data_IF_451794297401
#
_entry.id   IF_451794297401
#
_cell.length_a   1.000
_cell.length_b   1.000
_cell.length_c   1.000
_cell.angle_alpha   90.00
_cell.angle_beta   90.00
_cell.angle_gamma   90.00
#
_symmetry.space_group_name_H-M   'P 1'
#
loop_
_entity.id
_entity.type
_entity.pdbx_description
1 polymer ?
#
# COMPACT_ATOMS: atom_id res chain seq x y z
N UNK A 1 -58.82 -14.56 29.73
CA UNK A 1 -57.85 -15.40 30.43
C UNK A 1 -56.76 -14.72 29.84
N UNK A 2 -55.44 -14.11 30.78
CA UNK A 2 -53.93 -14.00 30.33
C UNK A 2 -53.08 -14.90 30.21
N UNK A 3 -52.42 -15.78 29.28
CA UNK A 3 -51.70 -17.09 29.23
C UNK A 3 -50.58 -16.12 29.55
N UNK A 4 -49.78 -16.71 30.96
CA UNK A 4 -48.36 -16.42 31.19
C UNK A 4 -47.21 -17.35 30.28
N UNK A 5 -46.73 -16.75 29.71
CA UNK A 5 -45.32 -17.54 28.68
C UNK A 5 -44.03 -17.63 29.63
N UNK A 6 -43.89 -18.66 30.23
CA UNK A 6 -42.49 -18.60 31.00
C UNK A 6 -41.04 -18.89 30.00
N UNK A 7 -41.60 -19.86 29.19
CA UNK A 7 -40.01 -20.03 27.94
C UNK A 7 -39.70 -18.67 27.48
N UNK A 8 -38.47 -18.72 26.89
CA UNK A 8 -37.89 -17.86 25.33
C UNK A 8 -38.34 -17.94 24.49
N UNK A 9 -39.25 -17.22 24.07
CA UNK A 9 -39.72 -17.16 22.55
C UNK A 9 -39.00 -17.36 21.51
N UNK A 10 -38.17 -18.64 21.23
CA UNK A 10 -37.71 -18.98 19.99
C UNK A 10 -37.48 -18.62 18.37
N UNK A 11 -38.69 -18.67 18.05
CA UNK A 11 -39.57 -18.79 16.86
C UNK A 11 -40.90 -18.15 16.67
N UNK A 12 -41.13 -17.39 15.58
CA UNK A 12 -43.29 -17.25 15.41
C UNK A 12 -43.30 -18.17 14.06
N UNK A 13 -44.43 -18.54 13.62
CA UNK A 13 -45.25 -18.90 12.75
C UNK A 13 -46.57 -18.58 12.51
N UNK A 14 -46.75 -18.11 11.56
CA UNK A 14 -48.65 -17.74 10.90
C UNK A 14 -48.99 -18.65 10.49
N UNK A 15 -49.95 -19.43 10.79
CA UNK A 15 -50.83 -20.41 10.53
C UNK A 15 -51.61 -20.05 9.71
N UNK A 16 -52.25 -20.17 8.17
CA UNK A 16 -53.17 -19.84 7.60
C UNK A 16 -53.77 -21.17 7.31
N UNK A 17 -55.05 -20.48 7.33
CA UNK A 17 -56.03 -21.82 7.74
C UNK A 17 -55.86 -22.64 6.62
N UNK A 18 -55.91 -24.03 6.89
CA UNK A 18 -55.78 -25.10 6.03
C UNK A 18 -56.75 -25.84 4.53
N UNK A 19 -57.19 -25.07 3.99
CA UNK A 19 -58.59 -25.30 3.12
C UNK A 19 -57.80 -25.49 1.32
N UNK A 20 -56.71 -23.99 1.14
CA UNK A 20 -56.00 -23.88 -0.54
C UNK A 20 -54.39 -23.80 -0.79
N UNK A 21 -54.08 -24.68 0.44
CA UNK A 21 -52.42 -25.00 -0.34
C UNK A 21 -51.94 -26.21 -0.46
N UNK A 22 -53.10 -27.32 -0.43
CA UNK A 22 -52.42 -28.76 -0.75
C UNK A 22 -51.92 -29.43 -2.11
N UNK A 23 -52.44 -28.17 -3.07
CA UNK A 23 -52.06 -28.52 -4.71
C UNK A 23 -50.86 -27.60 -4.79
N UNK A 24 -51.08 -26.45 -4.56
CA UNK A 24 -49.97 -25.44 -4.89
C UNK A 24 -48.24 -25.82 -4.12
N UNK A 25 -48.43 -26.51 -3.27
CA UNK A 25 -47.34 -27.08 -2.67
C UNK A 25 -46.20 -28.28 -3.39
N UNK A 26 -47.34 -28.97 -3.81
CA UNK A 26 -46.71 -30.32 -4.48
C UNK A 26 -45.73 -30.07 -5.88
N UNK A 27 -46.19 -28.99 -6.39
CA UNK A 27 -45.79 -28.30 -7.78
C UNK A 27 -44.66 -27.58 -7.19
N UNK A 28 -44.38 -26.86 -6.17
CA UNK A 28 -43.56 -25.43 -6.08
C UNK A 28 -42.24 -26.52 -5.77
N UNK A 29 -42.45 -27.99 -4.99
CA UNK A 29 -41.44 -28.75 -4.47
C UNK A 29 -40.51 -29.44 -5.31
N UNK A 30 -40.94 -29.73 -6.48
CA UNK A 30 -40.80 -30.47 -7.28
C UNK A 30 -39.78 -29.70 -8.50
N UNK A 31 -40.44 -28.21 -8.26
CA UNK A 31 -39.57 -27.06 -9.64
C UNK A 31 -38.09 -26.26 -8.34
N UNK A 32 -38.17 -26.49 -7.32
CA UNK A 32 -37.44 -26.53 -6.39
C UNK A 32 -35.72 -27.29 -6.29
N UNK A 33 -35.65 -28.27 -7.00
CA UNK A 33 -34.68 -29.20 -6.76
C UNK A 33 -33.52 -29.06 -8.22
N UNK A 34 -33.47 -27.61 -8.36
CA UNK A 34 -32.68 -27.14 -9.20
C UNK A 34 -31.82 -26.39 -7.99
N UNK A 35 -30.94 -27.62 -7.30
CA UNK A 35 -29.90 -27.36 -6.62
C UNK A 35 -29.10 -25.81 -7.67
N UNK A 36 -29.58 -24.43 -7.20
CA UNK A 36 -28.63 -23.58 -7.45
C UNK A 36 -27.41 -23.83 -6.19
N UNK A 37 -26.68 -24.24 -7.10
CA UNK A 37 -25.28 -24.12 -6.32
C UNK A 37 -24.72 -23.13 -5.88
N UNK A 38 -25.14 -22.22 -5.11
CA UNK A 38 -24.87 -20.91 -4.55
C UNK A 38 -23.07 -20.76 -4.30
N UNK A 39 -22.35 -21.08 -4.90
CA UNK A 39 -21.16 -21.13 -4.81
C UNK A 39 -21.21 -19.98 -3.72
N UNK A 40 -20.39 -20.64 -2.55
CA UNK A 40 -20.31 -19.92 -1.10
C UNK A 40 -19.05 -19.16 -1.61
N UNK A 41 -18.96 -17.76 -1.62
CA UNK A 41 -17.81 -17.01 -1.36
C UNK A 41 -17.00 -16.88 -0.29
N UNK A 42 -15.65 -17.25 -0.72
CA UNK A 42 -14.95 -17.84 0.18
C UNK A 42 -13.94 -16.42 0.40
N UNK A 43 -14.17 -15.92 2.02
CA UNK A 43 -13.67 -14.35 2.31
C UNK A 43 -12.65 -14.82 3.00
N UNK A 44 -11.44 -13.57 3.17
CA UNK A 44 -10.39 -14.05 4.03
C UNK A 44 -10.30 -13.65 5.33
N UNK A 45 -10.30 -14.99 6.03
CA UNK A 45 -10.32 -15.13 7.45
C UNK A 45 -9.46 -16.07 7.98
N UNK A 46 -9.15 -15.79 9.60
CA UNK A 46 -7.92 -16.13 10.39
C UNK A 46 -8.12 -17.80 10.67
N UNK A 47 -9.19 -18.55 10.01
CA UNK A 47 -9.15 -20.07 10.29
C UNK A 47 -9.00 -20.40 8.65
N UNK A 48 -8.60 -19.91 7.86
CA UNK A 48 -8.30 -20.33 6.53
C UNK A 48 -7.21 -21.03 6.30
N UNK A 49 -7.04 -22.25 6.40
CA UNK A 49 -5.78 -23.36 5.91
C UNK A 49 -4.77 -22.57 5.10
N UNK A 50 -3.54 -22.76 5.22
CA UNK A 50 -2.16 -22.34 4.08
C UNK A 50 -2.69 -22.68 3.30
N UNK A 51 -2.50 -22.97 1.65
CA UNK A 51 -2.40 -23.62 0.80
C UNK A 51 -0.91 -23.99 0.44
N UNK A 52 -0.85 -25.34 -0.05
CA UNK A 52 0.50 -25.82 -0.19
C UNK A 52 1.31 -24.77 -1.19
N UNK A 53 0.88 -23.88 -2.17
CA UNK A 53 1.19 -23.22 -3.33
C UNK A 53 0.65 -21.50 -3.11
N UNK A 54 1.43 -20.62 -3.06
CA UNK A 54 1.01 -19.15 -2.80
C UNK A 54 1.76 -18.91 -3.45
N UNK A 55 1.77 -17.91 -4.29
CA UNK A 55 1.92 -16.48 -5.51
C UNK A 55 2.56 -15.28 -4.38
N UNK A 56 4.07 -15.60 -4.90
CA UNK A 56 4.95 -14.55 -3.92
C UNK A 56 5.60 -13.65 -5.07
N UNK A 57 5.62 -12.56 -4.32
CA UNK A 57 6.47 -11.30 -5.18
C UNK A 57 7.86 -10.88 -3.88
N UNK A 58 9.04 -10.82 -4.50
CA UNK A 58 10.01 -11.05 -3.24
C UNK A 58 10.55 -9.11 -3.58
N UNK A 59 10.66 -7.87 -2.73
CA UNK A 59 11.20 -6.56 -2.85
C UNK A 59 12.35 -6.54 -2.68
N UNK A 60 13.61 -6.15 -3.56
CA UNK A 60 15.14 -5.82 -3.21
C UNK A 60 15.25 -4.52 -1.97
N UNK A 61 14.86 -4.46 -1.20
CA UNK A 61 15.68 -2.94 -0.29
C UNK A 61 17.15 -2.66 -0.04
N UNK A 62 17.63 -1.72 -0.33
CA UNK A 62 18.90 -1.53 0.14
C UNK A 62 19.08 -0.33 0.90
N UNK A 63 19.61 0.09 1.40
CA UNK A 63 19.54 0.97 2.17
C UNK A 63 20.92 1.46 2.16
N UNK A 64 21.27 2.70 2.57
CA UNK A 64 22.69 3.30 2.66
C UNK A 64 23.61 3.19 4.25
N UNK A 65 22.46 2.84 5.56
CA UNK A 65 22.58 1.98 6.49
C UNK A 65 23.75 0.91 6.68
N UNK A 66 23.14 0.15 5.67
CA UNK A 66 23.55 -1.37 6.00
C UNK A 66 24.05 -1.69 4.67
N UNK A 67 25.34 -2.43 4.90
CA UNK A 67 25.65 -3.08 3.69
C UNK A 67 25.15 -4.29 3.06
N UNK A 68 24.26 -4.86 3.51
CA UNK A 68 23.27 -6.20 3.18
C UNK A 68 22.37 -5.17 2.62
N UNK A 69 21.49 -5.70 1.59
CA UNK A 69 19.85 -5.95 1.31
C UNK A 69 19.51 -6.84 1.90
N UNK A 70 18.20 -6.28 1.94
CA UNK A 70 16.80 -6.66 2.88
C UNK A 70 16.08 -6.85 1.64
N UNK A 71 15.47 -8.16 2.30
CA UNK A 71 14.81 -8.94 0.85
C UNK A 71 13.09 -9.49 1.68
N UNK A 72 12.03 -8.25 1.21
CA UNK A 72 10.81 -9.02 1.74
C UNK A 72 10.19 -9.73 0.47
N UNK A 73 9.61 -10.64 0.89
CA UNK A 73 8.57 -11.91 0.11
C UNK A 73 7.18 -11.17 0.84
N UNK A 74 6.24 -11.51 -0.33
CA UNK A 74 4.80 -11.16 0.17
C UNK A 74 4.24 -12.48 -0.53
N UNK A 75 3.75 -13.31 0.16
CA UNK A 75 3.16 -14.40 -0.27
C UNK A 75 1.74 -14.26 -0.28
N UNK A 76 0.95 -14.48 -1.53
CA UNK A 76 -0.92 -14.15 -1.63
C UNK A 76 -1.38 -15.34 -1.96
N UNK A 77 -2.88 -15.35 -1.14
CA UNK A 77 -3.85 -16.53 -1.22
C UNK A 77 -4.17 -15.65 -2.32
N UNK A 78 -4.80 -16.71 -3.61
CA UNK A 78 -6.17 -16.86 -4.42
C UNK A 78 -7.02 -17.18 -4.32
N UNK A 79 -7.99 -16.29 -3.84
CA UNK A 79 -9.43 -16.70 -3.18
C UNK A 79 -10.56 -16.97 -4.33
N UNK A 80 -11.34 -17.40 -4.77
CA UNK A 80 -12.58 -17.80 -5.47
C UNK A 80 -12.33 -18.20 -6.75
N UNK A 81 -10.95 -18.69 -6.96
CA UNK A 81 -9.95 -18.85 -8.13
C UNK A 81 -10.92 -19.34 -9.32
N UNK A 82 -10.93 -18.96 -10.62
CA UNK A 82 -11.99 -18.84 -11.74
C UNK A 82 -13.30 -18.45 -11.81
N UNK A 83 -13.30 -17.71 -10.46
CA UNK A 83 -14.88 -16.98 -10.33
C UNK A 83 -15.19 -15.92 -10.94
N UNK A 84 -16.01 -15.24 -10.88
CA UNK A 84 -16.18 -14.00 -10.70
C UNK A 84 -15.88 -12.88 -9.68
N UNK A 85 -15.73 -13.64 -8.95
CA UNK A 85 -15.55 -13.67 -7.54
C UNK A 85 -14.28 -13.51 -6.88
N UNK A 86 -13.04 -13.62 -7.86
CA UNK A 86 -11.63 -14.29 -8.01
C UNK A 86 -10.90 -12.81 -7.03
N UNK A 87 -10.64 -12.85 -5.77
CA UNK A 87 -9.53 -11.64 -5.00
C UNK A 87 -8.22 -12.38 -4.66
N UNK A 88 -7.48 -12.47 -4.97
CA UNK A 88 -6.00 -11.89 -4.72
C UNK A 88 -5.58 -11.05 -3.41
N UNK A 89 -5.25 -11.52 -2.10
CA UNK A 89 -4.89 -11.31 -0.95
C UNK A 89 -3.64 -11.57 -0.82
N UNK A 90 -2.85 -10.76 0.36
CA UNK A 90 -1.48 -11.22 1.15
C UNK A 90 -2.08 -12.12 1.98
N UNK A 91 -0.95 -13.06 2.55
CA UNK A 91 -1.90 -13.76 3.40
C UNK A 91 -0.44 -14.28 4.00
N UNK A 92 1.08 -14.20 4.12
CA UNK A 92 2.34 -13.94 5.05
C UNK A 92 2.96 -12.80 4.19
N UNK A 93 4.09 -12.89 5.06
CA UNK A 93 5.35 -11.79 4.65
C UNK A 93 6.31 -12.32 5.59
N UNK A 94 7.45 -12.27 5.00
CA UNK A 94 9.09 -12.93 5.40
C UNK A 94 9.63 -11.43 5.07
N UNK A 95 10.52 -11.77 5.85
CA UNK A 95 11.72 -10.49 5.62
C UNK A 95 13.14 -11.02 5.46
N UNK A 96 14.25 -11.08 4.84
CA UNK A 96 15.58 -12.07 4.94
C UNK A 96 16.60 -10.82 4.89
N UNK A 97 17.39 -11.14 5.83
CA UNK A 97 18.63 -10.23 5.20
C UNK A 97 19.92 -11.00 5.62
N UNK A 98 21.02 -10.69 5.81
CA UNK A 98 21.62 -10.94 6.15
C UNK A 98 22.59 -10.22 7.40
N UNK A 99 22.09 -9.23 7.56
CA UNK A 99 22.39 -8.40 8.81
C UNK A 99 21.56 -9.29 9.66
N UNK A 100 21.78 -9.56 10.94
CA UNK A 100 21.43 -10.25 11.66
C UNK A 100 20.86 -9.38 13.07
N UNK A 101 21.46 -7.71 13.68
CA UNK A 101 20.97 -6.77 14.39
C UNK A 101 19.58 -6.59 14.01
N UNK A 102 18.51 -6.95 15.02
CA UNK A 102 17.48 -6.99 15.66
C UNK A 102 16.69 -7.82 14.63
N UNK A 103 17.44 -9.28 14.56
CA UNK A 103 16.68 -10.18 13.49
C UNK A 103 15.44 -11.05 14.31
N UNK A 104 15.74 -10.57 15.78
CA UNK A 104 14.16 -11.32 16.57
C UNK A 104 13.10 -10.44 16.30
N UNK A 105 13.45 -8.91 16.15
CA UNK A 105 12.51 -8.04 16.06
C UNK A 105 11.32 -7.96 15.05
N UNK A 106 12.54 -8.46 13.60
CA UNK A 106 12.16 -8.18 12.40
C UNK A 106 11.36 -9.77 12.07
N UNK A 107 11.31 -10.25 13.24
CA UNK A 107 10.46 -11.96 13.02
C UNK A 107 9.06 -11.50 13.61
N UNK A 108 9.30 -10.53 14.67
CA UNK A 108 8.02 -10.58 15.52
C UNK A 108 7.15 -9.72 14.52
N UNK A 109 7.42 -8.82 14.21
CA UNK A 109 7.28 -7.78 13.02
C UNK A 109 6.38 -8.67 11.82
N UNK A 110 7.15 -9.64 11.21
CA UNK A 110 6.70 -10.23 9.95
C UNK A 110 5.24 -11.17 10.81
N UNK A 111 5.69 -11.75 11.26
CA UNK A 111 4.74 -12.62 12.04
C UNK A 111 3.10 -11.65 12.67
N UNK A 112 3.09 -10.78 12.85
CA UNK A 112 2.19 -9.61 13.45
C UNK A 112 1.45 -9.01 11.91
N UNK A 113 2.22 -8.84 11.28
CA UNK A 113 1.68 -7.92 9.51
C UNK A 113 1.07 -9.70 9.14
N UNK A 114 1.75 -11.15 9.39
CA UNK A 114 0.65 -12.10 8.48
C UNK A 114 -0.34 -12.16 9.12
N UNK A 115 -0.17 -12.06 10.90
CA UNK A 115 -1.41 -12.44 11.39
C UNK A 115 -2.49 -11.34 11.00
N UNK A 116 -2.43 -10.00 10.84
CA UNK A 116 -3.04 -9.17 10.31
C UNK A 116 -3.53 -9.44 9.08
N UNK A 117 -2.78 -9.86 8.32
CA UNK A 117 -3.46 -10.18 7.15
C UNK A 117 -4.00 -11.30 6.84
N UNK A 118 -4.12 -12.46 7.78
CA UNK A 118 -4.83 -13.43 7.67
C UNK A 118 -6.12 -13.12 8.05
N UNK A 119 -5.97 -12.22 9.45
CA UNK A 119 -7.83 -11.55 10.14
C UNK A 119 -8.76 -11.60 8.77
N UNK A 120 -8.31 -11.18 7.78
CA UNK A 120 -9.13 -10.47 6.34
C UNK A 120 -9.82 -9.39 6.93
N UNK A 121 -10.38 -8.77 6.12
CA UNK A 121 -11.10 -7.49 5.95
C UNK A 121 -10.33 -6.28 5.47
N UNK A 122 -9.93 -4.45 6.01
CA UNK A 122 -8.89 -3.90 5.59
C UNK A 122 -7.72 -3.90 6.29
N UNK A 123 -6.83 -4.49 5.47
CA UNK A 123 -5.46 -4.38 5.83
C UNK A 123 -4.71 -2.96 5.46
N UNK A 124 -4.88 -2.13 4.71
CA UNK A 124 -4.13 -1.09 4.41
C UNK A 124 -3.73 0.10 5.15
N UNK A 125 -4.47 0.23 6.66
CA UNK A 125 -3.99 0.96 7.36
C UNK A 125 -2.92 0.82 7.94
N UNK A 126 -2.16 -0.51 7.75
CA UNK A 126 -0.79 -0.65 8.33
C UNK A 126 0.08 -0.12 7.20
N UNK A 127 0.26 0.39 6.06
CA UNK A 127 0.63 1.08 5.50
C UNK A 127 0.98 2.07 6.22
N UNK A 128 -0.25 3.49 6.57
CA UNK A 128 0.23 4.25 7.73
C UNK A 128 0.79 4.19 8.63
N UNK A 129 0.59 2.81 9.01
CA UNK A 129 1.33 3.09 10.71
C UNK A 129 2.94 2.23 10.42
N UNK A 130 3.27 1.81 9.62
CA UNK A 130 4.62 1.22 9.27
C UNK A 130 5.26 2.30 9.37
N UNK A 131 4.11 3.71 7.89
CA UNK A 131 5.22 4.96 7.41
C UNK A 131 5.41 5.74 8.32
N UNK A 132 4.36 5.86 9.23
CA UNK A 132 4.84 6.88 10.46
C UNK A 132 5.88 6.79 11.79
N UNK A 133 6.58 5.48 11.47
CA UNK A 133 7.69 5.00 12.55
C UNK A 133 9.00 5.83 11.55
N UNK A 134 9.66 6.32 12.67
CA UNK A 134 11.31 7.34 12.78
C UNK A 134 12.02 6.75 13.54
N UNK A 135 13.36 6.49 12.74
CA UNK A 135 14.47 5.84 13.61
C UNK A 135 14.91 6.98 14.32
N UNK A 136 15.39 7.24 15.45
CA UNK A 136 15.38 7.82 17.08
C UNK A 136 17.19 8.61 15.80
N UNK A 137 17.92 7.57 15.77
CA UNK A 137 19.62 7.85 14.80
C UNK A 137 19.37 8.86 13.44
N UNK A 138 17.98 9.09 13.33
CA UNK A 138 17.60 10.04 12.09
C UNK A 138 17.68 8.76 11.18
N UNK A 139 16.77 9.10 9.26
CA UNK A 139 16.03 9.00 8.86
C UNK A 139 17.97 8.84 7.37
N UNK A 140 17.41 8.46 6.22
CA UNK A 140 17.57 8.32 5.66
C UNK A 140 17.75 9.15 3.80
N UNK A 141 18.43 9.43 2.66
CA UNK A 141 17.99 9.72 1.47
C UNK A 141 18.25 8.26 0.81
N UNK A 142 17.04 7.83 -0.21
CA UNK A 142 17.09 7.05 -1.26
C UNK A 142 17.44 7.98 -2.80
N UNK A 143 18.28 7.39 -4.17
CA UNK A 143 18.15 7.59 -5.04
C UNK A 143 17.05 7.93 -5.33
N UNK A 144 17.07 9.13 -5.98
CA UNK A 144 16.14 9.98 -6.18
C UNK A 144 15.48 11.19 -5.46
N UNK A 145 16.54 11.16 -4.37
CA UNK A 145 16.28 12.49 -3.27
C UNK A 145 15.06 11.93 -2.29
N UNK A 146 14.19 10.83 -2.75
CA UNK A 146 13.20 10.93 -1.51
C UNK A 146 13.81 10.37 -0.11
N UNK A 147 13.32 11.37 0.62
CA UNK A 147 13.59 10.35 2.23
C UNK A 147 12.69 9.58 3.07
N UNK A 148 13.19 9.07 3.70
CA UNK A 148 12.88 7.97 4.30
C UNK A 148 13.61 8.13 6.25
N UNK A 149 11.89 7.96 7.10
CA UNK A 149 12.32 8.12 8.06
C UNK A 149 12.84 7.33 9.23
N UNK A 150 12.69 5.63 8.27
CA UNK A 150 13.42 4.67 8.80
C UNK A 150 13.16 3.44 8.21
N UNK A 151 13.74 2.37 8.26
CA UNK A 151 13.83 1.12 7.45
C UNK A 151 12.43 0.80 7.59
N UNK A 152 11.74 0.39 8.79
CA UNK A 152 10.59 0.14 8.70
C UNK A 152 9.16 1.11 8.02
N UNK A 153 9.63 2.36 7.85
CA UNK A 153 8.73 3.11 6.72
C UNK A 153 9.13 2.43 5.51
N UNK A 154 10.35 1.91 5.45
CA UNK A 154 10.65 1.55 3.71
C UNK A 154 10.04 0.05 3.64
N UNK A 155 9.47 -0.56 4.94
CA UNK A 155 9.08 -1.71 5.06
C UNK A 155 7.30 -2.00 4.85
N UNK A 156 7.02 -0.40 4.95
CA UNK A 156 5.64 0.03 4.83
C UNK A 156 4.94 0.43 3.40
N UNK A 157 6.17 1.11 2.41
CA UNK A 157 6.08 1.36 1.15
C UNK A 157 6.20 0.04 0.37
N UNK A 158 6.96 -1.16 0.55
CA UNK A 158 6.66 -1.91 0.08
C UNK A 158 5.42 -2.76 0.16
N UNK A 159 4.92 -2.87 1.00
CA UNK A 159 3.61 -3.53 1.96
C UNK A 159 2.66 -2.27 0.66
N UNK A 160 2.75 -1.19 0.05
CA UNK A 160 1.71 -0.47 -0.32
C UNK A 160 2.14 -1.08 -1.76
N UNK A 161 3.44 -0.58 -2.48
CA UNK A 161 3.53 -1.24 -3.72
C UNK A 161 2.81 -2.67 -4.00
N UNK A 162 3.27 -3.49 -2.85
CA UNK A 162 1.99 -4.82 -3.44
C UNK A 162 0.69 -4.55 -3.67
N UNK A 163 0.41 -3.93 -2.41
CA UNK A 163 -1.36 -3.86 -1.62
C UNK A 163 -1.48 -2.94 -3.54
N UNK A 164 -1.07 -1.97 -3.98
CA UNK A 164 -1.65 -1.79 -5.28
C UNK A 164 -1.41 -2.55 -6.30
N UNK A 165 -0.27 -3.25 -6.51
CA UNK A 165 -0.36 -4.62 -7.59
C UNK A 165 -1.42 -5.48 -7.89
N UNK A 166 -2.02 -5.65 -6.46
CA UNK A 166 -2.85 -7.19 -6.01
C UNK A 166 -4.44 -5.77 -6.43
N UNK A 167 -4.69 -4.84 -6.59
CA UNK A 167 -5.19 -3.67 -6.73
C UNK A 167 -6.36 -3.98 -5.31
N UNK A 168 -5.62 -3.90 -4.09
CA UNK A 168 -6.41 -3.47 -2.58
C UNK A 168 -6.13 -2.16 -2.62
N UNK A 169 -5.27 -1.41 -2.87
CA UNK A 169 -5.09 -0.05 -2.60
C UNK A 169 -5.49 0.80 -4.33
N UNK A 170 -6.30 1.26 -4.71
CA UNK A 170 -6.36 2.32 -5.76
C UNK A 170 -4.89 2.94 -5.74
N UNK A 171 -5.12 2.76 -7.32
CA UNK A 171 -3.61 4.00 -7.38
C UNK A 171 -3.99 5.26 -7.98
N UNK A 172 -3.93 6.31 -6.90
CA UNK A 172 -4.96 7.69 -7.40
C UNK A 172 -3.41 8.46 -7.80
N UNK A 173 -3.05 7.76 -8.95
CA UNK A 173 -1.54 8.89 -9.23
C UNK A 173 -2.51 9.70 -10.32
N UNK A 174 -1.04 10.65 -9.74
CA UNK A 174 -1.42 12.39 -10.67
C UNK A 174 -2.27 11.94 -11.78
N UNK A 175 -3.60 12.84 -12.19
CA UNK A 175 -4.06 12.64 -13.20
C UNK A 175 -3.32 13.06 -14.85
N UNK A 176 -3.66 12.45 -16.00
CA UNK A 176 -2.60 12.92 -16.65
C UNK A 176 -2.18 14.31 -17.29
N UNK A 177 -3.20 14.90 -17.36
CA UNK A 177 -3.11 16.39 -17.44
C UNK A 177 -1.93 17.27 -16.10
N UNK A 178 -2.65 16.47 -14.94
CA UNK A 178 -0.96 16.72 -13.60
C UNK A 178 0.10 16.45 -13.85
N UNK A 179 0.66 15.28 -14.54
CA UNK A 179 1.87 14.80 -15.31
C UNK A 179 2.30 15.90 -16.49
N UNK A 180 1.49 16.43 -17.50
CA UNK A 180 1.42 16.80 -18.75
C UNK A 180 2.20 18.50 -17.96
N UNK A 181 1.30 19.18 -17.06
CA UNK A 181 1.72 20.39 -16.06
C UNK A 181 2.85 20.23 -15.27
N UNK A 182 3.51 19.21 -14.85
CA UNK A 182 4.73 18.76 -13.92
C UNK A 182 5.75 18.79 -15.15
N UNK A 183 5.92 18.26 -16.17
CA UNK A 183 6.63 18.08 -16.98
C UNK A 183 6.79 19.13 -17.83
N UNK A 184 5.78 20.23 -17.84
CA UNK A 184 5.94 21.46 -18.43
C UNK A 184 6.95 22.40 -17.61
N UNK A 185 6.45 22.37 -16.28
CA UNK A 185 7.38 23.01 -15.05
C UNK A 185 8.69 22.38 -15.03
N UNK A 186 8.92 21.21 -15.10
CA UNK A 186 10.52 20.80 -15.39
C UNK A 186 11.23 21.19 -16.75
N UNK A 187 10.73 21.53 -17.88
CA UNK A 187 11.15 21.74 -18.93
C UNK A 187 11.14 23.26 -18.85
N UNK A 188 10.57 23.80 -18.34
CA UNK A 188 10.76 25.36 -18.07
C UNK A 188 12.19 25.95 -17.28
N UNK A 189 11.76 24.93 -16.05
CA UNK A 189 12.78 25.34 -15.17
C UNK A 189 14.21 25.02 -15.85
N UNK A 190 14.22 24.18 -16.74
CA UNK A 190 15.30 23.42 -17.01
C UNK A 190 16.27 24.10 -17.76
N UNK A 191 15.42 24.97 -18.52
CA UNK A 191 15.59 26.25 -19.81
C UNK A 191 16.10 27.73 -19.17
N UNK A 192 15.67 27.95 -17.69
CA UNK A 192 15.80 28.73 -16.79
C UNK A 192 17.37 29.01 -16.98
N UNK A 193 17.42 27.37 -16.10
CA UNK A 193 19.10 27.10 -15.38
C UNK A 193 19.99 27.24 -16.69
N UNK A 194 19.88 26.78 -17.62
CA UNK A 194 20.86 26.55 -18.80
C UNK A 194 20.97 28.30 -19.30
N UNK A 195 20.26 28.80 -19.24
CA UNK A 195 20.43 30.53 -19.69
C UNK A 195 21.69 31.06 -18.32
N UNK A 196 21.85 30.23 -16.91
CA UNK A 196 23.04 31.24 -16.11
C UNK A 196 24.06 30.27 -16.17
N UNK A 197 24.23 29.24 -17.01
CA UNK A 197 25.74 28.51 -16.77
C UNK A 197 26.38 29.09 -18.27
N UNK A 198 25.75 30.19 -19.24
CA UNK A 198 26.74 30.85 -19.73
C UNK A 198 27.23 32.07 -19.40
N UNK A 199 27.39 32.78 -18.26
CA UNK A 199 27.98 34.24 -18.04
C UNK A 199 28.25 33.73 -16.71
N UNK A 200 29.32 32.95 -16.43
CA UNK A 200 30.30 32.93 -14.94
C UNK A 200 31.34 32.05 -15.14
N UNK A 201 32.61 32.71 -16.06
CA UNK A 201 33.58 32.39 -15.67
C UNK A 201 34.27 33.20 -14.78
N UNK A 202 34.03 32.74 -13.75
CA UNK A 202 35.43 33.28 -12.84
C UNK A 202 34.84 33.12 -11.31
N UNK A 203 34.85 32.45 -10.59
CA UNK A 203 35.50 32.61 -9.06
C UNK A 203 35.86 31.02 -8.73
N UNK A 204 37.36 31.28 -8.74
CA UNK A 204 38.35 30.15 -7.85
C UNK A 204 38.22 30.90 -6.43
N UNK A 205 38.32 29.86 -5.74
CA UNK A 205 38.79 29.69 -4.64
C UNK A 205 37.36 29.20 -3.56
N UNK A 206 38.31 28.29 -2.34
CA UNK A 206 37.23 27.99 -1.17
C UNK A 206 36.44 26.88 -0.69
N UNK A 207 36.29 25.96 -0.19
CA UNK A 207 36.03 25.11 0.58
C UNK A 207 35.28 23.93 0.76
N UNK A 208 35.65 23.33 0.59
CA UNK A 208 35.40 21.29 1.01
C UNK A 208 34.92 20.56 0.30
N UNK A 209 35.29 19.76 -0.07
CA UNK A 209 34.45 18.96 -1.18
C UNK A 209 33.99 17.94 -0.32
N UNK A 210 32.52 17.92 -0.13
CA UNK A 210 31.68 16.95 0.30
C UNK A 210 31.53 15.96 -1.00
N UNK A 211 31.91 15.01 -1.44
CA UNK A 211 31.83 14.15 -2.07
C UNK A 211 30.71 13.40 -1.63
N UNK A 212 29.29 13.89 -2.08
CA UNK A 212 27.92 13.07 -2.21
C UNK A 212 27.64 13.16 -3.66
N UNK A 213 28.05 12.60 -4.25
CA UNK A 213 27.55 12.30 -6.00
C UNK A 213 26.62 11.39 -5.85
N UNK A 214 25.47 11.74 -5.14
CA UNK A 214 23.87 10.84 -5.74
C UNK A 214 23.18 12.12 -6.13
N UNK A 215 23.60 12.10 -7.73
CA UNK A 215 22.42 12.74 -8.40
C UNK A 215 21.15 12.27 -8.07
N UNK A 216 20.39 12.94 -7.57
CA UNK A 216 19.04 13.05 -7.56
C UNK A 216 18.22 13.09 -8.66
N UNK A 217 17.38 13.03 -9.64
CA UNK A 217 16.80 13.56 -10.89
C UNK A 217 16.03 14.69 -10.64
N UNK A 218 16.67 15.58 -9.93
CA UNK A 218 15.59 16.96 -9.72
C UNK A 218 16.98 17.49 -8.97
N UNK A 219 16.88 19.08 -9.01
CA UNK A 219 17.76 20.18 -9.17
C UNK A 219 18.55 19.84 -7.84
N UNK A 220 20.32 20.51 -7.57
CA UNK A 220 20.69 20.34 -6.62
C UNK A 220 20.23 20.86 -4.99
N UNK A 221 19.31 22.65 -5.80
CA UNK A 221 19.16 23.00 -4.70
C UNK A 221 17.84 22.75 -4.46
N UNK A 222 16.76 22.18 -4.67
CA UNK A 222 15.64 21.69 -4.32
C UNK A 222 15.35 21.33 -2.76
N UNK A 223 14.27 21.66 -2.55
CA UNK A 223 13.88 21.45 -0.52
C UNK A 223 12.98 20.23 -0.59
N UNK A 224 13.06 19.96 0.26
CA UNK A 224 12.29 18.55 0.61
C UNK A 224 10.66 18.96 0.90
N UNK A 225 9.79 17.92 -0.25
CA UNK A 225 8.56 18.51 0.41
C UNK A 225 7.63 17.60 1.08
N UNK A 226 7.05 18.16 2.04
CA UNK A 226 6.62 18.02 3.02
C UNK A 226 5.32 16.89 2.86
N UNK A 227 5.32 16.88 1.54
CA UNK A 227 3.65 15.99 1.61
C UNK A 227 4.18 14.38 0.87
N UNK A 228 5.55 14.11 -0.30
CA UNK A 228 5.89 13.05 -0.51
C UNK A 228 7.06 13.25 -0.34
N UNK A 229 7.81 13.77 0.73
CA UNK A 229 9.23 13.53 1.40
C UNK A 229 10.43 13.47 0.22
N UNK A 230 10.13 13.74 -0.49
CA UNK A 230 11.30 14.02 -2.05
C UNK A 230 12.13 15.22 -1.73
N UNK A 231 13.54 15.31 -2.21
CA UNK A 231 13.98 16.65 -2.55
C UNK A 231 13.91 17.12 -3.89
N UNK A 232 12.57 17.66 -4.09
CA UNK A 232 12.29 18.12 -5.72
C UNK A 232 11.56 19.31 -5.21
N UNK A 233 11.61 19.93 -4.17
CA UNK A 233 10.79 21.60 -4.13
C UNK A 233 11.55 22.76 -5.03
N UNK A 234 10.85 23.45 -5.47
CA UNK A 234 11.56 24.67 -6.34
C UNK A 234 10.28 25.83 -5.99
N UNK A 235 11.20 26.96 -6.29
CA UNK A 235 10.53 27.84 -6.48
C UNK A 235 10.48 28.32 -7.64
N UNK A 236 9.18 28.68 -8.14
CA UNK A 236 8.80 29.05 -9.18
C UNK A 236 7.62 29.75 -9.47
N UNK A 237 7.51 31.17 -9.74
CA UNK A 237 6.90 32.45 -10.31
C UNK A 237 6.32 32.58 -8.46
N UNK A 238 7.14 32.70 -7.67
CA UNK A 238 6.61 32.95 -6.02
C UNK A 238 5.66 31.73 -5.23
N UNK A 239 5.27 31.31 -5.97
CA UNK A 239 5.17 29.57 -5.63
C UNK A 239 6.11 28.45 -4.99
N UNK A 240 6.28 28.24 -3.91
CA UNK A 240 6.94 26.42 -3.71
C UNK A 240 6.27 25.09 -4.43
N UNK A 241 6.67 24.96 -5.81
CA UNK A 241 6.33 23.62 -6.03
C UNK A 241 6.99 22.53 -6.37
N UNK A 242 6.83 21.58 -5.86
CA UNK A 242 7.40 20.34 -5.75
C UNK A 242 7.36 19.71 -7.06
N UNK A 243 8.24 18.98 -7.92
CA UNK A 243 8.64 18.39 -8.98
C UNK A 243 8.14 17.15 -8.99
N UNK A 244 7.69 16.32 -7.87
CA UNK A 244 8.10 14.85 -7.84
C UNK A 244 6.41 14.77 -7.73
N UNK A 245 5.47 15.68 -6.72
CA UNK A 245 4.41 15.28 -6.39
C UNK A 245 3.61 16.61 -6.83
N UNK A 246 3.57 17.38 -7.52
CA UNK A 246 2.86 18.52 -8.03
C UNK A 246 2.16 19.56 -6.86
N UNK A 247 2.44 18.85 -5.48
CA UNK A 247 2.09 19.98 -4.77
C UNK A 247 3.06 21.24 -4.13
N UNK A 248 2.03 21.99 -4.85
CA UNK A 248 2.54 23.53 -4.56
C UNK A 248 1.81 24.71 -3.46
N UNK A 249 2.80 25.78 -2.84
CA UNK A 249 2.38 26.33 -1.85
C UNK A 249 3.00 27.77 -2.12
N UNK A 250 1.52 28.58 -2.74
CA UNK A 250 1.94 29.87 -2.84
C UNK A 250 1.51 30.72 -1.51
N UNK A 251 2.64 31.21 -1.22
CA UNK A 251 2.75 32.07 0.03
C UNK A 251 2.05 33.92 -0.13
#
# INVERSE_FOLDING_TARGET
MAIEIKNKIVGYEVLKNDAEVSEQNKKAEASAKETVDTAEIIQMHEKLERPDMLLGSTYKIKTPQSEHALYITINDVLLNQGTEHELRRPYEIFINSKNMDHFQWIVALTRIISAVFRKGGDATFLVDELRSVFDPRGGYFKKGGKYKPSLVCEIGDAIECHMKMIGMIKDNGMDDHQKEMLEAKRREYEAINCKDVGASENAAAAGETVNNAETGDFPPNSLLCAKCHTKAVISMDGCMTCLSCGDSKCG
#
